data_IF_773050508098
#
_entry.id   IF_773050508098
#
_cell.length_a   1.000
_cell.length_b   1.000
_cell.length_c   1.000
_cell.angle_alpha   90.00
_cell.angle_beta   90.00
_cell.angle_gamma   90.00
#
_symmetry.space_group_name_H-M   'P 1'
#
loop_
_entity.id
_entity.type
_entity.pdbx_description
1 polymer ?
#
# COMPACT_ATOMS: atom_id res chain seq x y z
N UNK A 1 -4.38 8.84 33.84
CA UNK A 1 -4.60 9.14 32.72
C UNK A 1 -4.12 10.26 32.01
N UNK A 2 -2.93 10.18 31.15
CA UNK A 2 -2.02 11.51 30.97
C UNK A 2 -2.91 11.80 29.64
N UNK A 3 -3.48 13.09 29.66
CA UNK A 3 -3.99 13.58 28.14
C UNK A 3 -3.36 13.61 27.06
N UNK A 4 -4.25 12.73 26.44
CA UNK A 4 -2.70 12.24 24.66
C UNK A 4 -2.94 13.59 24.13
N UNK A 5 -2.22 14.37 23.49
CA UNK A 5 -1.85 15.29 22.95
C UNK A 5 -2.91 15.26 21.79
N UNK A 6 -3.74 16.17 21.39
CA UNK A 6 -4.21 16.22 19.20
C UNK A 6 -2.76 16.07 18.66
N UNK A 7 -3.19 15.26 17.76
CA UNK A 7 -1.83 15.18 16.72
C UNK A 7 -1.83 15.45 15.26
N UNK A 8 -1.21 16.69 14.92
CA UNK A 8 -1.73 16.97 13.07
C UNK A 8 -1.43 15.78 12.41
N UNK A 9 -1.93 14.90 11.63
CA UNK A 9 -1.36 14.35 10.61
C UNK A 9 -1.83 14.97 8.81
N UNK A 10 -0.81 14.59 8.31
CA UNK A 10 -0.48 15.11 6.77
C UNK A 10 -0.67 13.54 5.97
N UNK A 11 -2.05 13.61 5.15
CA UNK A 11 -2.40 12.91 4.38
C UNK A 11 -1.86 12.61 2.86
N UNK A 12 -0.87 12.18 2.37
CA UNK A 12 -0.18 12.89 1.15
C UNK A 12 -0.88 11.28 0.31
N UNK A 13 -1.38 11.83 -1.06
CA UNK A 13 -1.92 10.82 -2.05
C UNK A 13 -3.09 10.48 -1.35
N UNK A 14 -4.06 11.77 -0.95
CA UNK A 14 -5.30 11.43 -0.14
C UNK A 14 -6.47 10.72 -0.95
N UNK A 15 -6.03 10.80 -2.57
CA UNK A 15 -7.16 10.64 -3.15
C UNK A 15 -6.87 9.26 -3.78
N UNK A 16 -5.86 8.78 -3.67
CA UNK A 16 -5.87 7.01 -3.84
C UNK A 16 -6.38 6.15 -2.75
N UNK A 17 -6.31 5.10 -3.24
CA UNK A 17 -7.04 3.51 -2.69
C UNK A 17 -6.80 3.83 -1.21
N UNK A 18 -5.69 3.25 -0.43
CA UNK A 18 -5.16 4.04 0.56
C UNK A 18 -5.57 5.12 1.38
N UNK A 19 -5.11 6.44 0.62
CA UNK A 19 -5.77 7.67 1.73
C UNK A 19 -7.15 7.92 1.44
N UNK A 20 -7.82 7.80 0.60
CA UNK A 20 -9.62 7.56 0.27
C UNK A 20 -9.75 6.59 1.82
N UNK A 21 -9.01 5.76 1.85
CA UNK A 21 -9.49 4.84 3.28
C UNK A 21 -9.08 5.29 4.64
N UNK A 22 -8.43 6.22 4.88
CA UNK A 22 -7.51 6.83 5.84
C UNK A 22 -8.85 7.96 6.37
N UNK A 23 -8.90 8.87 5.17
CA UNK A 23 -10.20 9.58 5.78
C UNK A 23 -11.15 9.17 5.80
N UNK A 24 -11.64 7.96 5.21
CA UNK A 24 -13.25 7.46 6.10
C UNK A 24 -12.64 6.73 7.05
N UNK A 25 -11.93 6.17 7.92
CA UNK A 25 -11.36 5.98 9.51
C UNK A 25 -11.39 7.00 10.00
N UNK A 26 -10.62 7.90 9.73
CA UNK A 26 -10.34 9.14 11.06
C UNK A 26 -11.58 10.13 10.87
N UNK A 27 -12.74 9.76 10.26
CA UNK A 27 -13.79 10.99 10.61
C UNK A 27 -14.38 10.65 11.80
N UNK A 28 -13.95 9.90 12.97
CA UNK A 28 -14.46 9.95 14.18
C UNK A 28 -13.26 10.15 14.91
N UNK A 29 -11.70 10.23 14.21
CA UNK A 29 -10.87 10.19 15.27
C UNK A 29 -10.81 12.01 15.74
N UNK A 30 -10.18 11.87 17.42
CA UNK A 30 -10.24 13.28 17.66
C UNK A 30 -8.54 13.44 17.67
N UNK A 31 -7.61 13.18 15.95
CA UNK A 31 -6.54 14.20 15.58
C UNK A 31 -6.96 14.96 14.54
N UNK A 32 -6.12 15.84 14.28
CA UNK A 32 -6.71 16.75 13.24
C UNK A 32 -5.76 16.07 11.83
N UNK A 33 -6.48 15.83 10.59
CA UNK A 33 -6.19 15.42 9.18
C UNK A 33 -6.05 16.33 8.39
N UNK A 34 -5.16 16.15 7.99
CA UNK A 34 -4.88 17.70 6.36
C UNK A 34 -4.69 16.35 5.47
N UNK A 35 -5.33 16.55 4.26
CA UNK A 35 -5.40 15.54 3.42
C UNK A 35 -5.41 16.06 2.11
N UNK A 36 -4.05 16.00 1.57
CA UNK A 36 -3.37 16.30 0.14
C UNK A 36 -3.07 15.55 -0.65
N UNK A 37 -3.07 16.22 -2.12
CA UNK A 37 -2.73 15.08 -3.33
C UNK A 37 -2.20 16.29 -4.25
N UNK A 38 -1.52 15.81 -5.37
CA UNK A 38 -1.04 16.77 -5.82
C UNK A 38 -0.76 18.50 -6.44
N UNK A 39 -2.61 18.28 -6.81
CA UNK A 39 -2.72 19.66 -6.95
C UNK A 39 -2.82 20.57 -5.58
N UNK A 40 -2.88 20.12 -4.34
CA UNK A 40 -2.92 20.92 -3.01
C UNK A 40 -1.46 20.87 -2.58
N UNK A 41 -0.92 19.65 -2.71
CA UNK A 41 0.78 19.72 -2.38
C UNK A 41 1.17 19.24 -2.79
N UNK A 42 2.08 19.37 -3.99
CA UNK A 42 3.00 18.32 -4.65
C UNK A 42 4.17 18.16 -3.93
N UNK A 43 4.51 17.11 -3.61
CA UNK A 43 5.46 16.23 -2.43
C UNK A 43 7.04 16.67 -3.03
N UNK A 44 7.26 17.05 -4.53
CA UNK A 44 8.28 16.51 -4.80
C UNK A 44 8.79 18.06 -4.64
N UNK A 45 8.45 18.70 -4.39
CA UNK A 45 8.52 20.46 -4.07
C UNK A 45 9.00 20.37 -2.63
N UNK A 46 10.53 20.62 -2.26
CA UNK A 46 10.73 20.48 -0.89
C UNK A 46 10.22 21.56 0.05
N UNK A 47 10.37 22.80 -0.38
CA UNK A 47 9.91 24.35 0.38
C UNK A 47 8.45 24.03 0.24
N UNK A 48 7.90 23.24 -0.25
CA UNK A 48 6.31 23.66 -0.23
C UNK A 48 5.71 22.55 1.27
N UNK A 49 6.80 21.74 0.92
CA UNK A 49 6.13 20.27 1.83
C UNK A 49 6.84 20.59 3.34
N UNK A 50 8.19 21.81 3.31
CA UNK A 50 8.73 22.29 4.35
C UNK A 50 7.69 23.42 5.12
N UNK A 51 7.33 24.34 4.32
CA UNK A 51 6.31 25.51 4.65
C UNK A 51 4.89 24.69 5.21
N UNK A 52 4.24 23.67 4.50
CA UNK A 52 2.82 22.95 5.01
C UNK A 52 2.94 22.53 6.48
N UNK A 53 4.50 21.46 6.41
CA UNK A 53 4.80 21.01 8.03
C UNK A 53 4.80 22.19 8.97
N UNK A 54 5.72 23.06 8.98
CA UNK A 54 5.29 23.87 9.42
C UNK A 54 4.44 24.95 9.72
N UNK A 55 3.62 25.35 9.14
CA UNK A 55 2.48 26.28 9.15
C UNK A 55 1.13 25.55 9.68
N UNK A 56 0.91 24.65 9.66
CA UNK A 56 0.10 23.09 10.27
C UNK A 56 0.33 22.42 11.38
N UNK A 57 1.79 22.76 11.85
CA UNK A 57 2.43 21.88 12.64
C UNK A 57 2.11 20.93 12.60
N UNK A 58 2.33 19.66 11.82
CA UNK A 58 2.63 18.67 11.51
C UNK A 58 3.26 17.80 12.22
N UNK A 59 2.88 16.82 13.48
CA UNK A 59 3.24 15.86 14.09
C UNK A 59 3.71 14.55 12.83
N UNK A 60 2.84 14.08 12.31
CA UNK A 60 2.70 12.96 11.64
C UNK A 60 2.56 13.08 10.27
N UNK A 61 3.53 12.49 9.21
CA UNK A 61 3.17 12.33 7.83
C UNK A 61 2.97 11.17 7.78
N UNK A 62 1.25 10.71 6.92
CA UNK A 62 1.12 9.39 6.64
C UNK A 62 1.24 9.35 4.40
N UNK A 63 2.55 9.04 4.44
CA UNK A 63 2.78 9.28 3.31
C UNK A 63 2.41 7.85 2.11
N UNK A 64 0.88 8.43 1.39
CA UNK A 64 0.49 7.21 0.70
C UNK A 64 0.87 7.48 -0.93
N UNK A 65 0.94 8.80 -1.57
CA UNK A 65 1.68 9.05 -2.25
C UNK A 65 2.74 8.13 -3.08
N UNK A 66 2.71 7.72 -4.32
CA UNK A 66 3.88 7.07 -4.70
C UNK A 66 3.31 6.50 -6.24
N UNK A 67 4.54 6.55 -7.21
CA UNK A 67 4.46 6.33 -8.27
C UNK A 67 4.74 5.06 -8.48
N UNK A 68 2.97 4.25 -8.85
CA UNK A 68 2.53 2.88 -8.82
C UNK A 68 2.14 2.36 -9.96
N UNK A 69 2.82 2.81 -11.21
CA UNK A 69 2.57 1.66 -12.38
C UNK A 69 3.98 1.14 -12.74
N UNK A 70 3.79 0.10 -12.30
CA UNK A 70 5.04 -1.09 -12.51
C UNK A 70 5.85 -1.51 -13.43
N UNK A 71 4.21 -1.40 -14.62
CA UNK A 71 4.79 -1.68 -16.02
C UNK A 71 5.60 -0.18 -16.76
N UNK A 72 5.09 0.79 -16.23
CA UNK A 72 5.54 2.32 -17.05
C UNK A 72 6.39 2.61 -16.39
N UNK A 73 7.02 2.43 -15.45
CA UNK A 73 8.22 2.64 -14.15
C UNK A 73 9.30 1.93 -14.61
N UNK A 74 9.39 1.63 -15.71
CA UNK A 74 10.81 0.67 -16.78
C UNK A 74 11.09 1.72 -17.71
N UNK A 75 10.04 2.44 -18.16
CA UNK A 75 10.54 3.56 -19.14
C UNK A 75 10.24 5.07 -18.89
N UNK A 76 10.12 5.19 -17.33
CA UNK A 76 9.83 6.76 -16.69
C UNK A 76 10.16 6.14 -15.18
N UNK A 77 11.66 5.81 -15.22
CA UNK A 77 11.98 5.37 -13.59
C UNK A 77 12.70 6.90 -13.16
N UNK A 78 12.71 7.67 -14.13
CA UNK A 78 13.19 8.99 -13.62
C UNK A 78 12.19 9.83 -12.77
N UNK A 79 11.02 9.82 -13.39
CA UNK A 79 9.78 10.43 -12.67
C UNK A 79 9.46 9.13 -11.56
N UNK A 80 9.52 7.84 -11.83
CA UNK A 80 9.20 7.28 -10.31
C UNK A 80 10.27 7.22 -9.18
N UNK A 81 11.63 7.42 -9.36
CA UNK A 81 12.88 7.57 -8.41
C UNK A 81 12.38 9.43 -7.87
N UNK A 82 11.77 10.39 -8.42
CA UNK A 82 11.53 11.67 -7.75
C UNK A 82 10.42 11.20 -6.94
N UNK A 83 9.27 10.37 -6.90
CA UNK A 83 8.41 10.27 -6.39
C UNK A 83 8.45 9.69 -5.25
N UNK A 84 8.99 8.22 -5.39
CA UNK A 84 9.12 7.08 -4.37
C UNK A 84 10.60 7.23 -3.42
N UNK A 85 11.40 8.03 -4.40
CA UNK A 85 12.39 8.06 -3.37
C UNK A 85 12.86 9.69 -3.16
N UNK A 86 13.46 10.55 -3.80
CA UNK A 86 13.68 12.12 -3.66
C UNK A 86 12.24 12.75 -3.12
N UNK A 87 10.83 12.72 -3.09
CA UNK A 87 10.21 13.10 -2.12
C UNK A 87 10.21 12.33 -0.88
N UNK A 88 10.40 11.46 -0.65
CA UNK A 88 10.56 10.46 0.57
C UNK A 88 11.69 10.39 1.29
N UNK A 89 12.67 10.82 1.01
CA UNK A 89 14.19 11.59 1.49
C UNK A 89 13.49 12.78 2.12
N UNK A 90 13.34 14.12 1.20
CA UNK A 90 12.64 15.17 1.72
C UNK A 90 11.43 15.20 2.98
N UNK A 91 10.84 14.20 2.86
CA UNK A 91 9.71 14.20 3.75
C UNK A 91 10.15 13.80 5.06
N UNK A 92 11.27 12.37 5.05
CA UNK A 92 12.14 12.30 6.32
C UNK A 92 13.03 13.19 6.69
N UNK A 93 14.11 14.03 5.67
CA UNK A 93 14.39 14.94 6.23
C UNK A 93 13.60 15.84 7.07
N UNK A 94 12.27 16.64 6.74
CA UNK A 94 11.86 17.57 6.97
C UNK A 94 11.36 17.05 8.53
N UNK A 95 10.51 15.83 8.48
CA UNK A 95 9.97 14.95 9.81
C UNK A 95 10.94 14.89 10.72
N UNK A 96 12.69 14.70 10.30
CA UNK A 96 13.66 14.95 11.28
C UNK A 96 14.34 15.85 11.97
N UNK A 97 13.94 17.29 11.35
CA UNK A 97 14.03 18.29 11.86
C UNK A 97 13.14 18.95 12.76
N UNK A 98 11.46 18.35 12.51
CA UNK A 98 10.59 18.53 13.34
C UNK A 98 10.42 17.93 14.13
N UNK A 99 11.29 16.82 14.95
CA UNK A 99 10.94 15.87 15.47
C UNK A 99 9.90 14.65 15.39
N UNK A 100 9.09 14.84 14.20
CA UNK A 100 7.75 14.13 13.99
C UNK A 100 7.95 12.97 13.77
N UNK A 101 6.77 12.10 13.23
CA UNK A 101 7.41 10.69 12.35
C UNK A 101 6.46 10.51 11.26
N UNK A 102 7.25 10.09 10.61
CA UNK A 102 6.90 9.35 9.22
C UNK A 102 6.54 7.92 8.83
N UNK A 103 4.83 7.81 8.30
CA UNK A 103 4.74 6.86 8.09
C UNK A 103 4.63 6.39 6.96
N UNK A 104 5.69 5.24 6.26
CA UNK A 104 5.41 5.19 4.80
C UNK A 104 5.17 3.94 4.19
N UNK A 105 4.34 3.84 3.11
CA UNK A 105 4.17 2.98 2.25
C UNK A 105 4.71 2.29 1.37
N UNK A 106 5.38 0.75 1.57
CA UNK A 106 6.14 0.40 0.62
C UNK A 106 5.84 -0.90 -0.28
N UNK A 107 6.66 -1.80 -0.45
CA UNK A 107 5.85 -2.81 -1.32
C UNK A 107 6.96 -4.11 -1.59
N UNK A 108 6.22 -5.11 -1.60
CA UNK A 108 6.87 -6.49 -1.68
C UNK A 108 7.47 -6.61 -2.79
N UNK A 109 7.86 -5.46 -3.90
CA UNK A 109 8.82 -5.48 -4.81
C UNK A 109 9.83 -5.23 -5.08
N UNK A 110 10.21 -4.97 -3.28
CA UNK A 110 11.63 -4.90 -2.74
C UNK A 110 12.20 -6.19 -3.02
N UNK A 111 11.80 -7.13 -2.97
CA UNK A 111 12.12 -8.63 -2.84
C UNK A 111 12.70 -9.28 -4.23
N UNK A 112 13.69 -9.71 -4.61
CA UNK A 112 13.66 -10.33 -6.48
C UNK A 112 12.54 -11.37 -6.73
N UNK A 113 12.13 -12.01 -5.63
CA UNK A 113 10.75 -13.26 -6.24
C UNK A 113 12.15 -14.65 -6.20
N UNK A 114 13.29 -14.48 -5.59
CA UNK A 114 13.93 -15.73 -5.57
C UNK A 114 13.55 -16.48 -4.55
N UNK A 115 12.70 -16.31 -3.26
CA UNK A 115 12.11 -17.45 -2.67
C UNK A 115 10.95 -17.90 -3.29
N UNK A 116 10.92 -18.88 -2.86
CA UNK A 116 9.56 -19.89 -3.42
C UNK A 116 8.94 -20.73 -2.35
N UNK A 117 8.76 -20.48 -1.11
CA UNK A 117 7.91 -21.29 -0.49
C UNK A 117 7.97 -21.25 1.13
N UNK A 118 8.99 -20.06 1.38
CA UNK A 118 8.90 -19.31 2.67
C UNK A 118 8.31 -17.99 2.97
N UNK A 119 7.38 -17.34 3.66
CA UNK A 119 6.81 -15.64 3.58
C UNK A 119 8.46 -15.04 3.90
N UNK A 120 8.68 -13.89 2.85
CA UNK A 120 10.10 -12.71 3.13
C UNK A 120 9.41 -12.24 4.80
N UNK A 121 10.30 -12.03 5.46
CA UNK A 121 10.31 -11.36 7.07
C UNK A 121 11.03 -10.07 6.39
N UNK A 122 10.89 -9.08 7.22
CA UNK A 122 11.79 -7.88 7.76
C UNK A 122 12.82 -7.80 7.40
N UNK A 123 13.75 -8.74 7.76
CA UNK A 123 15.39 -8.84 7.56
C UNK A 123 15.80 -9.80 6.23
N UNK A 124 14.45 -10.16 5.35
CA UNK A 124 15.01 -11.11 4.44
C UNK A 124 15.92 -10.04 3.59
N UNK A 125 16.71 -10.33 2.83
CA UNK A 125 17.62 -9.81 1.76
C UNK A 125 16.59 -9.01 0.78
N UNK A 126 17.08 -7.49 0.12
CA UNK A 126 16.05 -7.02 -0.65
C UNK A 126 16.63 -7.00 -2.21
N UNK A 127 16.66 -7.93 -2.99
CA UNK A 127 16.99 -7.76 -4.41
C UNK A 127 15.75 -7.19 -5.94
N UNK A 128 15.17 -6.23 -5.74
CA UNK A 128 14.11 -5.33 -6.49
C UNK A 128 14.83 -5.98 -8.00
N UNK A 129 13.75 -6.33 -9.12
CA UNK A 129 14.21 -6.96 -10.06
C UNK A 129 13.52 -5.97 -11.22
N UNK A 130 12.97 -4.72 -11.00
CA UNK A 130 11.81 -3.88 -11.99
C UNK A 130 12.83 -2.27 -11.36
N UNK A 131 12.34 -0.95 -12.03
CA UNK A 131 12.32 -0.19 -11.55
C UNK A 131 11.79 0.50 -10.13
N UNK A 132 10.15 0.16 -10.33
CA UNK A 132 9.64 0.69 -9.38
C UNK A 132 10.16 0.02 -7.81
N UNK A 133 10.61 -1.48 -8.11
CA UNK A 133 10.92 -1.99 -6.77
C UNK A 133 12.34 -1.57 -6.42
N UNK A 134 13.36 -1.30 -7.43
CA UNK A 134 14.31 -0.04 -6.88
C UNK A 134 14.22 0.90 -6.29
N UNK A 135 12.63 1.59 -6.77
CA UNK A 135 12.93 3.42 -6.63
C UNK A 135 11.94 3.47 -4.86
N UNK A 136 11.10 2.49 -5.06
CA UNK A 136 10.52 2.42 -3.27
C UNK A 136 11.19 1.79 -2.35
N UNK A 137 12.41 0.81 -3.10
CA UNK A 137 13.60 0.36 -2.33
C UNK A 137 14.45 1.89 -1.60
N UNK A 138 15.01 2.62 -2.76
CA UNK A 138 15.77 3.30 -2.72
C UNK A 138 14.95 4.62 -1.67
N UNK A 139 13.41 4.94 -1.71
CA UNK A 139 12.82 5.54 -0.54
C UNK A 139 12.83 5.10 0.69
N UNK A 140 12.81 3.64 1.25
CA UNK A 140 13.09 3.16 2.10
C UNK A 140 14.74 3.13 2.71
N UNK A 141 15.37 3.57 2.21
CA UNK A 141 16.83 3.28 2.33
C UNK A 141 17.09 4.84 2.93
N UNK A 142 16.20 5.77 2.31
CA UNK A 142 16.84 7.22 2.85
C UNK A 142 15.78 7.57 3.94
N UNK A 143 14.97 6.84 4.29
CA UNK A 143 14.32 6.97 5.67
C UNK A 143 14.93 6.38 6.94
N UNK A 144 15.86 5.06 6.36
CA UNK A 144 16.41 4.65 7.46
C UNK A 144 17.86 5.31 7.53
N UNK A 145 18.38 5.54 6.78
CA UNK A 145 19.59 6.80 6.89
C UNK A 145 19.34 8.18 7.65
N UNK A 146 18.17 8.05 7.48
CA UNK A 146 17.83 9.74 8.06
C UNK A 146 17.64 9.58 9.71
N UNK A 147 17.61 10.64 10.41
CA UNK A 147 17.42 10.32 11.86
C UNK A 147 15.67 10.88 12.24
N UNK A 148 14.98 10.02 11.37
CA UNK A 148 13.39 10.34 11.14
C UNK A 148 13.20 9.14 12.25
N UNK A 149 11.55 9.81 12.91
CA UNK A 149 10.70 8.64 13.58
C UNK A 149 10.00 7.88 12.50
N UNK A 150 9.92 6.38 12.29
CA UNK A 150 9.30 6.39 11.33
C UNK A 150 8.29 4.89 11.41
N UNK A 151 8.00 4.73 10.85
CA UNK A 151 7.21 3.13 10.72
C UNK A 151 7.44 3.06 8.78
N UNK A 152 7.51 2.32 8.67
CA UNK A 152 7.82 1.52 7.03
C UNK A 152 6.62 0.54 6.71
N UNK A 153 6.17 0.13 6.13
CA UNK A 153 4.86 -0.93 5.69
C UNK A 153 5.05 -1.08 4.61
N UNK A 154 6.01 -2.40 4.38
CA UNK A 154 5.67 -2.83 2.87
C UNK A 154 4.27 -3.52 2.84
N UNK A 155 3.69 -3.92 1.59
CA UNK A 155 2.19 -4.41 1.72
C UNK A 155 2.16 -4.93 -0.37
N UNK A 156 1.54 -5.60 -0.41
CA UNK A 156 1.13 -6.71 -1.41
C UNK A 156 -0.14 -6.47 -2.02
N UNK A 157 -0.26 -6.04 -3.35
CA UNK A 157 -1.22 -6.62 -4.50
C UNK A 157 -2.30 -5.55 -3.96
N UNK A 158 -2.04 -4.07 -3.53
CA UNK A 158 -3.64 -3.31 -2.99
C UNK A 158 -4.84 -3.22 -3.56
N UNK A 159 -5.46 -3.14 -3.46
CA UNK A 159 -7.16 -3.04 -3.89
C UNK A 159 -8.28 -2.40 -2.89
N UNK A 160 -9.16 -1.97 -3.63
CA UNK A 160 -10.20 -1.05 -2.87
C UNK A 160 -11.23 -1.06 -4.41
N UNK A 161 -12.44 -0.31 -3.38
CA UNK A 161 -13.02 0.20 -3.99
C UNK A 161 -13.41 1.51 -5.14
N UNK A 162 -11.69 2.32 -4.45
CA UNK A 162 -11.19 3.71 -5.20
C UNK A 162 -10.24 3.41 -5.88
N UNK A 163 -10.18 3.95 -6.86
CA UNK A 163 -9.04 3.80 -8.24
C UNK A 163 -9.49 3.02 -9.05
N UNK A 164 -8.21 2.95 -9.37
CA UNK A 164 -7.72 1.84 -10.51
C UNK A 164 -6.87 0.53 -9.64
N UNK A 165 -7.29 -1.10 -10.03
CA UNK A 165 -6.50 -1.86 -9.08
C UNK A 165 -6.87 -3.88 -10.00
N UNK A 166 -6.28 -4.33 -10.02
CA UNK A 166 -6.75 -5.68 -10.15
C UNK A 166 -8.29 -6.05 -10.33
N UNK A 167 -8.65 -6.13 -8.70
CA UNK A 167 -9.92 -6.79 -8.17
C UNK A 167 -11.04 -5.89 -9.05
N UNK A 168 -11.12 -4.40 -9.60
CA UNK A 168 -12.05 -3.96 -10.55
C UNK A 168 -11.60 -4.03 -11.95
N UNK A 169 -10.69 -4.99 -12.05
CA UNK A 169 -10.10 -4.81 -13.90
C UNK A 169 -10.59 -6.44 -13.71
N UNK A 170 -10.88 -7.64 -12.64
CA UNK A 170 -11.25 -8.55 -13.02
C UNK A 170 -12.73 -8.67 -12.62
N UNK A 171 -13.37 -7.79 -12.28
CA UNK A 171 -14.57 -7.84 -12.35
C UNK A 171 -15.25 -7.04 -13.43
N UNK A 172 -14.69 -6.21 -14.11
CA UNK A 172 -15.18 -5.89 -15.68
C UNK A 172 -14.87 -6.66 -16.65
N UNK A 173 -13.62 -7.55 -16.53
CA UNK A 173 -13.56 -8.93 -17.50
C UNK A 173 -14.04 -9.79 -17.11
N UNK A 174 -14.70 -9.77 -16.23
CA UNK A 174 -15.57 -11.49 -15.71
C UNK A 174 -16.66 -11.04 -16.21
N UNK A 175 -17.38 -9.84 -16.15
CA UNK A 175 -18.84 -9.53 -16.86
C UNK A 175 -18.69 -9.35 -17.99
N UNK A 176 -17.85 -9.25 -19.22
CA UNK A 176 -18.15 -8.69 -20.08
C UNK A 176 -17.38 -9.89 -21.26
N UNK A 177 -16.66 -10.67 -20.56
CA UNK A 177 -15.97 -11.70 -21.89
C UNK A 177 -16.19 -13.26 -21.36
N UNK A 178 -16.35 -14.17 -22.38
CA UNK A 178 -16.48 -15.47 -22.39
C UNK A 178 -15.37 -15.95 -21.85
N UNK A 179 -14.67 -15.73 -22.27
CA UNK A 179 -13.13 -16.27 -21.22
C UNK A 179 -12.02 -15.35 -21.09
N UNK A 180 -11.24 -15.44 -20.31
CA UNK A 180 -9.32 -14.87 -19.95
C UNK A 180 -8.52 -15.42 -18.92
N UNK A 181 -7.19 -15.23 -19.48
CA UNK A 181 -5.92 -15.87 -19.18
C UNK A 181 -5.50 -15.07 -17.76
N UNK A 182 -5.35 -16.17 -16.48
CA UNK A 182 -4.75 -15.38 -15.67
C UNK A 182 -3.58 -16.18 -14.79
N UNK A 183 -2.79 -15.51 -14.23
CA UNK A 183 -1.15 -16.20 -13.81
C UNK A 183 -1.68 -16.66 -13.14
N UNK A 184 -1.07 -17.72 -13.00
CA UNK A 184 -1.20 -18.62 -12.03
C UNK A 184 0.06 -19.02 -11.36
N UNK A 185 0.89 -19.08 -11.43
CA UNK A 185 3.02 -18.69 -11.27
C UNK A 185 3.79 -17.55 -10.18
N UNK A 186 2.61 -16.86 -10.19
CA UNK A 186 2.75 -15.68 -9.43
C UNK A 186 1.71 -15.86 -7.86
N UNK A 187 2.94 -15.88 -6.69
CA UNK A 187 2.07 -16.04 -5.10
C UNK A 187 2.14 -15.21 -4.83
N UNK A 188 0.95 -14.38 -3.81
CA UNK A 188 1.47 -13.46 -2.74
C UNK A 188 0.16 -13.28 -1.83
N UNK A 189 -0.28 -12.10 -1.64
CA UNK A 189 -1.58 -12.49 -1.11
C UNK A 189 -1.53 -10.28 -1.40
N UNK A 190 -3.44 -10.88 -1.46
CA UNK A 190 -4.16 -9.30 -1.59
C UNK A 190 -4.05 -8.78 -0.55
N UNK A 191 -4.33 -7.36 -0.52
CA UNK A 191 -4.22 -6.44 0.82
C UNK A 191 -5.17 -5.38 0.43
N UNK A 192 -6.45 -5.50 1.35
CA UNK A 192 -7.79 -4.66 1.07
C UNK A 192 -7.06 -3.00 1.76
N UNK A 193 -6.96 -2.28 0.87
CA UNK A 193 -6.76 -1.01 1.33
C UNK A 193 -7.44 -0.54 2.79
N UNK A 194 -8.63 -0.85 3.00
CA UNK A 194 -9.57 -0.71 3.97
C UNK A 194 -9.28 -1.44 5.25
N UNK A 195 -8.49 -2.56 5.00
CA UNK A 195 -7.91 -2.99 6.52
C UNK A 195 -6.59 -2.40 7.13
N UNK A 196 -6.15 -1.94 5.78
CA UNK A 196 -4.25 -1.31 6.05
C UNK A 196 -4.75 -0.11 6.45
N UNK A 197 -5.60 0.91 6.22
CA UNK A 197 -6.37 1.58 6.53
C UNK A 197 -6.53 2.08 8.10
N UNK A 198 -7.20 1.22 8.61
CA UNK A 198 -7.95 0.95 9.78
C UNK A 198 -6.93 0.63 10.56
N UNK A 199 -5.68 -0.26 10.57
CA UNK A 199 -4.38 -0.51 10.76
C UNK A 199 -3.67 0.70 11.54
N UNK A 200 -3.42 0.95 10.15
CA UNK A 200 -2.84 2.65 10.47
C UNK A 200 -3.11 3.80 11.68
N UNK A 201 -4.72 3.94 11.32
CA UNK A 201 -5.24 4.89 11.83
C UNK A 201 -5.79 4.18 13.36
N UNK A 202 -5.48 3.17 13.65
CA UNK A 202 -5.52 2.59 14.98
C UNK A 202 -4.19 2.76 15.49
N UNK A 203 -3.06 2.60 15.07
CA UNK A 203 -1.79 2.81 15.38
C UNK A 203 -1.92 4.51 15.93
N UNK A 204 -1.92 5.28 15.28
CA UNK A 204 -2.10 6.41 15.30
C UNK A 204 -3.03 6.84 16.63
N UNK A 205 -4.12 6.57 16.59
CA UNK A 205 -5.03 6.48 17.43
C UNK A 205 -4.61 6.42 19.34
N UNK A 206 -4.11 5.53 19.38
CA UNK A 206 -3.78 4.24 20.27
C UNK A 206 -1.99 4.81 20.72
N UNK A 207 -1.52 5.56 19.62
CA UNK A 207 -0.07 6.22 20.38
C UNK A 207 0.53 4.69 19.88
N UNK A 208 0.52 4.09 19.44
CA UNK A 208 1.42 2.90 19.46
C UNK A 208 2.56 3.11 18.18
N UNK A 209 2.32 4.26 17.73
CA UNK A 209 3.65 5.02 16.93
C UNK A 209 5.11 5.07 17.48
N UNK A 210 4.96 5.39 18.67
CA UNK A 210 5.84 5.92 19.58
C UNK A 210 6.77 4.33 20.62
N UNK A 211 7.77 4.24 20.23
CA UNK A 211 8.13 3.45 20.84
C UNK A 211 8.64 2.18 20.04
N UNK A 212 7.99 2.22 18.79
CA UNK A 212 6.92 1.03 18.11
C UNK A 212 7.95 1.65 16.06
N UNK A 213 9.00 2.47 16.18
CA UNK A 213 9.55 2.78 14.78
C UNK A 213 10.47 1.56 14.16
N UNK A 214 10.14 1.51 12.97
CA UNK A 214 10.37 0.14 12.12
C UNK A 214 9.77 0.02 10.97
N UNK A 215 11.12 -0.97 10.25
CA UNK A 215 10.36 -1.62 9.08
C UNK A 215 8.80 -2.99 9.50
N UNK A 216 8.48 -2.79 8.99
CA UNK A 216 7.43 -3.89 8.80
C UNK A 216 6.59 -4.12 7.76
N UNK A 217 5.90 -5.70 7.49
CA UNK A 217 5.36 -5.99 7.01
C UNK A 217 3.50 -5.89 7.17
N UNK A 218 3.04 -5.74 5.94
CA UNK A 218 1.41 -6.03 6.02
C UNK A 218 0.71 -6.06 4.76
N UNK A 219 -0.12 -7.60 4.79
CA UNK A 219 -1.10 -7.62 3.88
C UNK A 219 -2.05 -8.60 4.38
N UNK A 220 -3.19 -8.77 4.08
CA UNK A 220 -4.49 -9.78 4.69
C UNK A 220 -3.87 -11.52 4.87
N UNK A 221 -4.36 -11.95 5.50
CA UNK A 221 -3.94 -13.58 6.08
C UNK A 221 -4.24 -13.87 4.57
N UNK A 222 -3.66 -15.42 4.85
CA UNK A 222 -3.46 -15.95 3.43
C UNK A 222 -2.64 -16.05 2.39
N UNK A 223 -2.86 -16.96 1.23
CA UNK A 223 -2.04 -16.95 0.21
C UNK A 223 -2.56 -17.38 -1.31
N UNK A 224 -2.43 -16.58 -2.45
CA UNK A 224 -3.02 -17.45 -3.63
C UNK A 224 -2.17 -16.42 -4.53
N UNK A 225 -2.61 -17.10 -5.65
CA UNK A 225 -2.00 -16.66 -7.34
C UNK A 225 -2.89 -15.89 -7.54
N UNK A 226 -2.50 -15.03 -8.50
CA UNK A 226 -3.75 -13.96 -9.20
C UNK A 226 -4.68 -14.79 -10.05
N UNK A 227 -4.44 -15.51 -10.26
CA UNK A 227 -5.49 -16.83 -10.86
C UNK A 227 -6.54 -17.15 -9.63
N UNK A 228 -6.26 -17.34 -8.26
CA UNK A 228 -7.27 -17.82 -7.62
C UNK A 228 -7.81 -16.19 -7.03
N UNK A 229 -7.25 -15.39 -7.46
CA UNK A 229 -7.80 -13.98 -6.52
C UNK A 229 -8.74 -13.68 -7.57
N UNK A 230 -8.74 -14.00 -9.03
CA UNK A 230 -9.31 -13.77 -9.49
C UNK A 230 -10.81 -14.68 -9.93
N UNK A 231 -10.56 -16.28 -9.60
CA UNK A 231 -11.60 -16.69 -9.30
C UNK A 231 -12.50 -16.45 -8.24
N UNK A 232 -11.68 -16.08 -7.20
CA UNK A 232 -12.50 -15.43 -5.54
C UNK A 232 -13.43 -14.93 -6.25
N UNK A 233 -12.95 -13.52 -6.80
CA UNK A 233 -13.50 -12.61 -7.50
C UNK A 233 -14.83 -12.40 -8.40
N UNK A 234 -14.80 -13.44 -9.15
CA UNK A 234 -16.03 -13.87 -9.83
C UNK A 234 -16.72 -14.65 -9.04
N UNK A 235 -16.40 -15.43 -8.52
CA UNK A 235 -17.36 -16.23 -7.62
C UNK A 235 -18.36 -15.05 -6.64
N UNK A 236 -17.36 -14.31 -6.04
CA UNK A 236 -18.01 -13.85 -5.01
C UNK A 236 -19.17 -12.30 -5.84
N UNK A 237 -18.69 -11.97 -7.03
CA UNK A 237 -19.79 -11.09 -7.65
C UNK A 237 -20.38 -11.97 -8.61
N UNK A 238 -20.60 -13.29 -8.57
CA UNK A 238 -21.80 -14.19 -8.99
C UNK A 238 -21.57 -13.92 -10.68
N UNK A 239 -20.13 -13.85 -11.34
CA UNK A 239 -19.90 -13.79 -12.84
C UNK A 239 -19.44 -15.24 -13.38
N UNK A 240 -20.65 -16.10 -13.27
CA UNK A 240 -20.54 -17.32 -13.69
C UNK A 240 -20.74 -17.53 -14.70
N UNK A 241 -20.41 -17.11 -15.77
CA UNK A 241 -20.59 -17.37 -17.37
C UNK A 241 -19.07 -16.83 -18.35
N UNK A 242 -18.10 -16.37 -17.57
CA UNK A 242 -16.50 -16.33 -17.93
C UNK A 242 -15.90 -17.47 -17.26
N UNK A 243 -14.99 -18.22 -18.39
CA UNK A 243 -14.22 -19.06 -18.40
C UNK A 243 -12.94 -19.23 -17.68
N UNK A 244 -12.47 -18.10 -16.98
CA UNK A 244 -11.05 -18.21 -16.01
C UNK A 244 -10.20 -18.82 -16.02
N UNK A 245 -9.43 -19.14 -17.21
CA UNK A 245 -8.09 -20.07 -17.44
C UNK A 245 -6.74 -19.34 -16.75
N UNK A 246 -5.92 -20.46 -16.01
CA UNK A 246 -4.40 -20.72 -16.02
C UNK A 246 -3.34 -20.33 -17.09
N UNK A 247 -2.89 -19.33 -16.88
CA UNK A 247 -1.76 -19.69 -17.75
C UNK A 247 -0.27 -19.08 -16.98
N UNK A 248 0.90 -19.62 -17.42
CA UNK A 248 2.11 -19.39 -17.17
C UNK A 248 2.00 -17.98 -17.21
N UNK A 249 3.41 -17.31 -16.57
CA UNK A 249 4.00 -15.52 -16.54
C UNK A 249 4.69 -15.73 -18.08
N UNK A 250 5.19 -16.31 -18.55
CA UNK A 250 6.16 -16.71 -19.97
C UNK A 250 4.90 -16.65 -21.17
N UNK A 251 3.60 -16.80 -21.11
CA UNK A 251 2.12 -16.85 -21.78
C UNK A 251 1.64 -15.41 -21.72
N UNK A 252 1.87 -14.73 -20.61
CA UNK A 252 1.06 -13.30 -20.42
C UNK A 252 2.45 -12.73 -20.48
N UNK A 253 2.58 -11.65 -21.84
CA UNK A 253 3.79 -10.40 -21.72
C UNK A 253 3.58 -9.44 -21.25
N UNK A 254 4.72 -8.84 -20.40
CA UNK A 254 4.98 -8.05 -19.40
C UNK A 254 6.25 -7.63 -19.44
N UNK A 255 6.32 -6.05 -19.23
CA UNK A 255 7.42 -5.88 -19.58
C UNK A 255 9.05 -5.81 -18.57
N UNK A 256 7.99 -5.73 -17.46
CA UNK A 256 8.56 -6.44 -15.64
C UNK A 256 8.29 -7.57 -15.60
N UNK A 257 9.99 -8.14 -15.39
CA UNK A 257 9.58 -9.61 -14.56
C UNK A 257 9.30 -9.45 -12.72
N UNK A 258 8.06 -10.12 -13.11
CA UNK A 258 7.27 -10.03 -11.11
C UNK A 258 7.86 -10.65 -10.82
N UNK A 259 7.87 -10.40 -8.80
CA UNK A 259 8.24 -12.01 -8.45
C UNK A 259 7.35 -13.23 -8.52
N UNK A 260 8.10 -14.39 -8.67
CA UNK A 260 7.30 -15.45 -8.63
C UNK A 260 6.60 -16.09 -7.42
N UNK A 261 7.11 -15.19 -5.62
CA UNK A 261 6.48 -15.35 -4.50
C UNK A 261 6.75 -14.14 -3.88
N UNK A 262 6.15 -13.91 -3.62
CA UNK A 262 6.32 -12.41 -2.88
C UNK A 262 5.31 -12.34 -1.37
N UNK A 263 4.90 -13.59 -1.03
CA UNK A 263 4.26 -13.84 0.31
C UNK A 263 5.11 -13.22 1.50
N UNK A 264 4.45 -12.05 2.55
CA UNK A 264 4.97 -11.46 3.62
C UNK A 264 4.66 -11.61 4.51
N UNK A 265 5.60 -12.22 5.72
CA UNK A 265 5.17 -12.37 6.90
C UNK A 265 5.10 -11.20 7.84
N UNK A 266 3.81 -11.24 8.57
CA UNK A 266 2.90 -10.28 9.20
C UNK A 266 3.43 -10.37 10.51
N UNK A 267 4.46 -11.43 11.34
CA UNK A 267 4.36 -11.81 12.33
C UNK A 267 4.55 -10.55 13.36
N UNK A 268 6.03 -10.00 12.97
CA UNK A 268 6.38 -8.69 13.61
C UNK A 268 4.93 -7.73 13.44
N UNK A 269 4.68 -6.79 12.91
CA UNK A 269 3.44 -6.32 12.82
C UNK A 269 2.02 -6.59 13.98
N UNK A 270 1.62 -8.16 13.72
CA UNK A 270 1.11 -8.14 14.45
C UNK A 270 1.34 -8.12 16.60
N UNK A 271 2.72 -8.48 16.62
CA UNK A 271 2.96 -8.69 17.60
C UNK A 271 3.56 -7.53 18.20
N UNK A 272 3.95 -6.35 17.69
CA UNK A 272 4.01 -5.43 17.87
C UNK A 272 3.01 -4.13 18.13
N UNK A 273 2.41 -4.16 17.38
CA UNK A 273 0.69 -3.43 17.43
C UNK A 273 -0.38 -4.08 17.92
N UNK A 274 0.12 -5.52 18.80
CA UNK A 274 -0.73 -6.42 18.69
C UNK A 274 -2.86 -6.10 18.26
N UNK A 275 -2.67 -6.05 16.58
CA UNK A 275 -3.70 -6.40 16.01
C UNK A 275 -3.61 -7.56 15.14
N UNK A 276 -5.20 -7.65 15.02
CA UNK A 276 -5.38 -8.99 14.12
C UNK A 276 -5.88 -8.43 12.26
N UNK A 277 -5.43 -9.34 11.69
CA UNK A 277 -5.25 -9.03 10.10
C UNK A 277 -6.20 -10.07 9.42
N UNK A 278 -7.39 -9.37 9.24
CA UNK A 278 -8.33 -10.25 8.38
C UNK A 278 -7.68 -11.37 7.28
N UNK A 279 -8.62 -12.30 7.54
CA UNK A 279 -8.29 -13.05 5.43
C UNK A 279 -8.73 -12.25 4.19
N UNK A 280 -8.01 -12.61 3.19
CA UNK A 280 -8.36 -12.53 2.28
C UNK A 280 -9.24 -12.04 1.75
N UNK A 281 -10.20 -13.16 1.77
CA UNK A 281 -11.34 -14.00 0.93
C UNK A 281 -12.36 -12.52 2.00
N UNK A 282 -12.67 -12.58 3.19
CA UNK A 282 -13.50 -12.04 3.85
C UNK A 282 -13.24 -10.42 3.72
N UNK A 283 -12.44 -10.11 3.60
CA UNK A 283 -11.71 -8.33 3.52
C UNK A 283 -12.49 -8.33 1.81
N UNK A 284 -12.13 -9.04 0.68
CA UNK A 284 -12.89 -9.23 -0.39
C UNK A 284 -14.06 -9.11 -0.81
N UNK A 285 -14.47 -9.86 0.13
CA UNK A 285 -16.25 -9.63 0.56
C UNK A 285 -16.99 -8.40 1.17
N UNK A 286 -15.72 -7.60 1.49
CA UNK A 286 -16.14 -6.36 2.09
C UNK A 286 -15.94 -5.24 1.22
N UNK A 287 -14.91 -5.43 0.49
CA UNK A 287 -14.64 -4.58 -0.98
C UNK A 287 -16.07 -4.93 -1.69
N UNK A 288 -16.59 -6.09 -2.30
CA UNK A 288 -17.16 -6.15 -2.88
C UNK A 288 -18.78 -5.49 -3.19
N UNK A 289 -18.83 -5.86 -1.46
CA UNK A 289 -20.45 -5.01 -0.82
C UNK A 289 -20.82 -3.60 -1.02
N UNK A 290 -18.87 -3.06 -0.79
CA UNK A 290 -18.92 -1.35 -0.60
C UNK A 290 -19.17 -0.82 -2.28
N UNK A 291 -18.31 -1.75 -3.05
CA UNK A 291 -18.28 -1.19 -4.50
C UNK A 291 -20.08 -1.49 -4.80
N UNK A 292 -21.11 -2.60 -4.83
CA UNK A 292 -22.06 -2.59 -5.09
C UNK A 292 -22.90 -1.28 -4.82
N UNK A 293 -22.78 -1.30 -3.45
CA UNK A 293 -23.38 0.11 -2.72
C UNK A 293 -23.32 1.67 -3.04
N UNK A 294 -21.63 1.83 -4.05
CA UNK A 294 -21.44 3.26 -4.79
C UNK A 294 -21.90 2.81 -6.11
N UNK A 295 -22.30 1.80 -6.88
CA UNK A 295 -23.12 1.85 -7.78
C UNK A 295 -24.47 2.18 -7.55
N UNK A 296 -24.64 1.64 -6.43
CA UNK A 296 -26.52 2.07 -6.59
C UNK A 296 -26.60 3.33 -6.11
N UNK A 297 -26.21 4.53 -5.71
CA UNK A 297 -26.27 5.66 -5.28
C UNK A 297 -25.69 6.39 -6.43
N UNK A 298 -24.97 6.31 -7.51
CA UNK A 298 -24.74 7.00 -8.63
C UNK A 298 -26.25 6.97 -9.80
#
# INVERSE_FOLDING_TARGET
>A
MSESNIVNILVTGSNGQLGSHIRRCSKQSRHNYFYTDVDELDITRYADVQQFVHSHQIDCIINCAAYVNVDQAETDEENADILNHAAVENMASIMADNGGILIHISTDYVFGGNKNNTPCNEDEPTNPTGAYGRTKLAGEQSILASKCRHIIIRTSWLYSEFGKNFCKTMLNLTSTKPSINVVFDQVGTPTYAGDLAEAICTIVEKGLDKGNEGLYHYSNEGVCSWYDFAKEIAQQAHHNSCDIRPCHSNEFPSPVKRPSYSVLDKTKFKQTFNLTVPYWTDSLAVCLSRLGNLETHN
#
